data_IF_889369985611
#
_entry.id   IF_889369985611
#
_cell.length_a   1.000
_cell.length_b   1.000
_cell.length_c   1.000
_cell.angle_alpha   90.00
_cell.angle_beta   90.00
_cell.angle_gamma   90.00
#
_symmetry.space_group_name_H-M   'P 1'
#
loop_
_entity.id
_entity.type
_entity.pdbx_description
1 polymer ?
#
# COMPACT_ATOMS: atom_id res chain seq x y z
N UNK A 1 72.13 45.90 -43.07
CA UNK A 1 70.47 46.32 -42.48
C UNK A 1 69.52 45.11 -42.23
N UNK A 2 69.87 44.63 -41.31
CA UNK A 2 69.17 43.54 -40.68
C UNK A 2 67.02 43.89 -39.77
N UNK A 3 66.57 43.55 -40.85
CA UNK A 3 65.48 43.15 -40.71
C UNK A 3 64.86 42.34 -39.53
N UNK A 4 64.32 43.12 -38.07
CA UNK A 4 64.22 42.65 -37.11
C UNK A 4 62.45 41.90 -37.20
N UNK A 5 61.92 40.72 -37.01
CA UNK A 5 60.81 40.53 -37.50
C UNK A 5 60.01 40.02 -35.84
N UNK A 6 59.27 41.67 -35.53
CA UNK A 6 58.53 40.87 -33.98
C UNK A 6 57.16 39.56 -34.28
N UNK A 7 57.44 38.55 -33.72
CA UNK A 7 56.19 37.51 -33.37
C UNK A 7 55.44 38.05 -32.71
N UNK A 8 54.33 38.66 -32.71
CA UNK A 8 53.72 38.88 -31.80
C UNK A 8 52.34 37.51 -31.53
N UNK A 9 52.29 36.57 -30.26
CA UNK A 9 52.15 35.79 -30.34
C UNK A 9 50.52 35.91 -29.17
N UNK A 10 49.56 36.22 -30.25
CA UNK A 10 48.27 36.35 -29.66
C UNK A 10 47.83 34.90 -28.32
N UNK A 11 47.79 35.28 -26.88
CA UNK A 11 47.52 34.28 -26.37
C UNK A 11 45.66 34.75 -26.34
N UNK A 12 44.96 33.68 -26.80
CA UNK A 12 43.53 33.57 -26.33
C UNK A 12 43.39 32.78 -25.03
N UNK A 13 42.99 33.30 -24.09
CA UNK A 13 42.31 32.67 -23.33
C UNK A 13 40.88 32.14 -23.29
N UNK A 14 40.68 31.18 -23.42
CA UNK A 14 39.40 30.60 -23.59
C UNK A 14 38.85 30.38 -21.73
N UNK A 15 37.82 30.97 -21.78
CA UNK A 15 36.97 31.41 -20.48
C UNK A 15 37.09 29.42 -19.94
N UNK A 16 37.65 29.11 -19.31
CA UNK A 16 36.91 27.56 -19.04
C UNK A 16 35.94 27.84 -17.43
N UNK A 17 34.91 27.41 -17.97
CA UNK A 17 33.27 27.02 -17.75
C UNK A 17 33.92 26.05 -16.64
N UNK A 18 34.43 26.39 -15.64
CA UNK A 18 34.17 25.01 -14.44
C UNK A 18 33.00 24.66 -13.82
N UNK A 19 32.19 24.09 -14.39
CA UNK A 19 31.10 23.20 -14.34
C UNK A 19 30.80 23.22 -12.87
N UNK A 20 30.43 23.92 -12.31
CA UNK A 20 29.86 23.40 -10.38
C UNK A 20 29.65 22.27 -10.32
N UNK A 21 30.09 21.39 -9.58
CA UNK A 21 30.15 20.36 -8.94
C UNK A 21 28.50 20.13 -8.65
N UNK A 22 27.98 19.42 -9.21
CA UNK A 22 26.66 18.86 -8.89
C UNK A 22 26.47 18.36 -7.71
N UNK A 23 25.87 19.35 -6.75
CA UNK A 23 25.87 18.86 -5.24
C UNK A 23 24.61 17.38 -5.45
N UNK A 24 24.67 16.40 -4.87
CA UNK A 24 24.22 15.94 -4.51
C UNK A 24 23.81 15.63 -3.20
N UNK A 25 22.56 15.47 -2.72
CA UNK A 25 22.09 15.07 -1.81
C UNK A 25 22.98 13.90 -1.39
N UNK A 26 23.19 13.96 0.31
CA UNK A 26 23.74 13.03 0.77
C UNK A 26 23.34 11.81 0.94
N UNK A 27 23.22 10.16 0.62
CA UNK A 27 22.63 9.20 0.87
C UNK A 27 21.47 9.38 2.04
N UNK A 28 20.07 8.71 2.18
CA UNK A 28 19.29 9.16 3.02
C UNK A 28 20.14 8.54 4.29
N UNK A 29 20.15 9.34 5.46
CA UNK A 29 21.01 8.74 6.84
C UNK A 29 19.98 7.14 7.05
N UNK A 30 20.50 6.32 7.63
CA UNK A 30 20.66 5.07 7.75
C UNK A 30 18.82 5.17 8.79
N UNK A 31 18.19 4.51 8.45
CA UNK A 31 17.12 4.19 9.35
C UNK A 31 16.84 3.21 10.51
N UNK A 32 16.85 3.43 11.36
CA UNK A 32 17.35 2.21 12.47
C UNK A 32 15.65 2.42 12.92
N UNK A 33 14.56 1.10 12.48
CA UNK A 33 13.83 0.98 13.16
C UNK A 33 13.85 -0.51 13.83
N UNK A 34 12.91 0.09 15.29
CA UNK A 34 12.72 -1.39 16.49
C UNK A 34 11.89 -1.98 16.07
N UNK A 35 12.00 -2.82 14.97
CA UNK A 35 10.74 -3.82 14.60
C UNK A 35 11.08 -5.15 14.20
N UNK A 36 10.58 -6.44 14.61
CA UNK A 36 11.19 -7.52 13.54
C UNK A 36 11.15 -7.48 12.39
N UNK A 37 10.21 -6.70 11.42
CA UNK A 37 9.86 -6.38 10.21
C UNK A 37 9.14 -5.46 9.76
N UNK A 38 9.34 -5.01 9.01
CA UNK A 38 8.82 -3.15 8.20
C UNK A 38 9.32 -3.06 6.91
N UNK A 39 8.13 -2.32 6.53
CA UNK A 39 8.39 -1.67 4.76
C UNK A 39 7.67 -0.35 4.78
N UNK A 40 7.82 0.60 4.02
CA UNK A 40 7.88 1.71 3.26
C UNK A 40 7.60 1.57 1.79
N UNK A 41 6.15 1.71 1.33
CA UNK A 41 6.26 1.61 0.23
C UNK A 41 5.51 3.39 -0.61
N UNK A 42 5.88 3.44 -1.55
CA UNK A 42 5.07 4.57 -2.53
C UNK A 42 3.82 3.75 -2.79
N UNK A 43 2.88 4.57 -2.64
CA UNK A 43 1.72 4.14 -3.27
C UNK A 43 1.30 4.05 -4.53
N UNK A 44 1.66 5.30 -5.15
CA UNK A 44 1.87 5.85 -6.74
C UNK A 44 2.71 5.22 -7.63
N UNK A 45 4.03 4.99 -7.45
CA UNK A 45 4.69 3.76 -7.83
C UNK A 45 4.64 2.47 -7.87
N UNK A 46 4.24 1.85 -6.78
CA UNK A 46 3.80 0.59 -6.29
C UNK A 46 5.57 0.41 -5.54
N UNK A 47 6.80 0.93 -5.41
CA UNK A 47 8.02 0.64 -5.48
C UNK A 47 8.04 0.48 -3.91
N UNK A 48 8.99 -0.47 -3.09
CA UNK A 48 9.48 -0.81 -1.36
C UNK A 48 10.39 0.65 -1.66
N UNK A 49 10.58 1.79 -1.01
CA UNK A 49 11.76 2.81 -0.48
C UNK A 49 12.66 2.24 0.77
N UNK A 50 11.69 1.38 1.51
CA UNK A 50 12.54 0.88 2.84
C UNK A 50 12.17 -0.29 2.92
N UNK A 51 13.17 -1.24 3.66
CA UNK A 51 11.84 -2.40 4.54
C UNK A 51 13.43 -3.14 5.17
N UNK A 52 13.18 -4.15 6.00
CA UNK A 52 13.74 -5.31 6.61
C UNK A 52 13.16 -6.48 6.79
N UNK A 53 13.18 -7.70 6.24
CA UNK A 53 12.16 -9.09 6.51
C UNK A 53 11.31 -8.87 5.98
N UNK A 54 11.28 -8.14 4.49
CA UNK A 54 9.71 -7.98 3.63
C UNK A 54 9.06 -8.89 3.90
N UNK A 55 9.91 -10.04 3.85
CA UNK A 55 9.57 -11.59 3.28
C UNK A 55 9.30 -12.44 4.69
N UNK A 56 9.73 -12.37 5.51
CA UNK A 56 9.63 -12.99 6.83
C UNK A 56 7.99 -13.26 7.23
N UNK A 57 7.55 -14.66 7.49
CA UNK A 57 6.17 -14.79 7.96
C UNK A 57 6.46 -14.49 8.98
N UNK A 58 5.34 -14.09 9.25
CA UNK A 58 4.88 -12.98 10.82
C UNK A 58 3.33 -13.75 11.03
N UNK A 59 3.13 -14.30 11.86
CA UNK A 59 1.41 -13.56 12.49
C UNK A 59 0.75 -12.46 12.30
N UNK A 60 -0.44 -12.39 11.31
CA UNK A 60 -0.80 -10.96 11.22
C UNK A 60 -1.55 -10.40 12.59
N UNK A 61 -2.23 -10.96 13.24
CA UNK A 61 -2.28 -10.66 14.41
C UNK A 61 -3.77 -9.76 14.19
N UNK A 62 -4.88 -8.84 14.31
CA UNK A 62 -5.61 -8.21 13.78
C UNK A 62 -5.83 -7.32 12.58
N UNK A 63 -4.16 -7.12 12.20
CA UNK A 63 -3.91 -7.02 10.75
C UNK A 63 -4.89 -7.84 9.13
N UNK A 64 -4.96 -8.65 9.97
CA UNK A 64 -5.94 -9.61 9.33
C UNK A 64 -7.17 -9.32 9.04
N UNK A 65 -8.16 -8.42 9.66
CA UNK A 65 -9.22 -7.72 9.44
C UNK A 65 -9.17 -6.71 8.33
N UNK A 66 -7.75 -6.19 7.50
CA UNK A 66 -7.94 -5.35 6.42
C UNK A 66 -8.40 -6.56 4.81
N UNK A 67 -7.94 -7.52 5.28
CA UNK A 67 -8.45 -8.31 4.16
C UNK A 67 -10.02 -8.69 4.47
N UNK A 68 -10.45 -8.88 5.46
CA UNK A 68 -11.76 -9.28 6.12
C UNK A 68 -12.57 -8.09 5.89
N UNK A 69 -12.61 -7.00 5.97
CA UNK A 69 -12.98 -5.73 5.12
C UNK A 69 -12.95 -5.35 3.94
N UNK A 70 -11.61 -6.17 2.94
CA UNK A 70 -11.65 -6.07 1.93
C UNK A 70 -12.98 -7.06 0.90
N UNK A 71 -12.96 -8.46 1.65
CA UNK A 71 -13.76 -9.33 1.14
C UNK A 71 -15.16 -8.99 1.31
N UNK A 72 -15.58 -7.84 2.71
CA UNK A 72 -16.64 -7.29 2.80
C UNK A 72 -17.14 -6.41 1.74
N UNK A 73 -15.98 -5.14 1.27
CA UNK A 73 -16.45 -4.28 0.52
C UNK A 73 -16.21 -4.73 -1.34
N UNK A 74 -15.80 -5.90 -1.28
CA UNK A 74 -15.98 -6.75 -2.74
C UNK A 74 -17.38 -7.05 -2.76
N UNK A 75 -18.02 -7.67 -1.92
CA UNK A 75 -19.31 -8.60 -1.68
C UNK A 75 -20.23 -7.08 -1.69
N UNK A 76 -19.85 -6.22 -1.06
CA UNK A 76 -21.05 -4.78 -1.23
C UNK A 76 -21.08 -4.14 -2.86
N UNK A 77 -19.73 -4.27 -3.06
CA UNK A 77 -19.60 -3.53 -4.73
C UNK A 77 -20.00 -4.50 -5.75
N UNK A 78 -20.09 -5.71 -5.31
CA UNK A 78 -20.92 -7.03 -6.23
C UNK A 78 -22.32 -7.43 -5.90
N UNK A 79 -22.84 -6.58 -5.16
CA UNK A 79 -24.26 -6.32 -4.57
C UNK A 79 -24.75 -7.48 -3.88
N UNK A 80 -24.03 -8.32 -3.14
CA UNK A 80 -23.96 -9.82 -2.76
C UNK A 80 -24.96 -9.46 -1.09
N UNK A 81 -24.35 -8.13 -0.95
CA UNK A 81 -24.61 -8.06 0.58
C UNK A 81 -25.43 -6.16 0.44
N UNK A 82 -25.75 -5.41 1.40
CA UNK A 82 -25.95 -4.12 1.05
C UNK A 82 -25.38 -3.62 2.57
N UNK A 83 -25.03 -2.55 3.00
CA UNK A 83 -24.99 -1.77 4.11
C UNK A 83 -25.89 -1.75 5.15
N UNK A 84 -26.79 -1.64 4.69
CA UNK A 84 -28.62 -1.08 5.44
C UNK A 84 -29.18 -2.58 5.60
N UNK A 85 -28.68 -3.94 5.23
CA UNK A 85 -28.91 -5.03 5.74
C UNK A 85 -28.64 -5.30 6.90
N UNK A 86 -29.59 -6.46 7.63
CA UNK A 86 -29.35 -6.80 8.59
C UNK A 86 -28.77 -8.05 9.12
N UNK A 87 -27.80 -8.86 9.75
CA UNK A 87 -27.26 -9.51 10.17
C UNK A 87 -27.87 -10.06 11.52
N UNK A 88 -28.14 -11.11 11.49
CA UNK A 88 -28.78 -12.01 12.47
C UNK A 88 -27.10 -12.43 13.34
N UNK A 89 -27.14 -12.02 14.68
CA UNK A 89 -25.61 -12.51 15.46
C UNK A 89 -26.02 -13.53 15.98
N UNK A 90 -25.20 -14.54 15.81
CA UNK A 90 -24.44 -15.90 16.16
C UNK A 90 -24.33 -16.17 17.37
N UNK A 91 -24.16 -17.27 18.26
CA UNK A 91 -24.05 -17.38 19.55
C UNK A 91 -22.11 -17.39 19.52
N UNK A 92 -21.68 -18.07 18.42
CA UNK A 92 -20.15 -17.63 17.78
C UNK A 92 -19.95 -16.89 18.07
N UNK A 93 -20.42 -15.45 16.68
CA UNK A 93 -19.72 -14.37 16.68
C UNK A 93 -20.13 -13.41 17.98
N UNK A 94 -21.17 -13.61 19.33
CA UNK A 94 -21.39 -13.18 20.17
C UNK A 94 -20.23 -13.06 21.39
N UNK A 95 -19.96 -14.76 21.25
CA UNK A 95 -19.19 -15.65 22.39
C UNK A 95 -17.52 -15.52 22.16
N UNK A 96 -17.31 -14.85 20.72
CA UNK A 96 -15.74 -14.51 20.19
C UNK A 96 -14.51 -13.85 20.97
N UNK A 97 -13.77 -14.20 21.33
CA UNK A 97 -12.62 -13.97 22.74
C UNK A 97 -12.37 -12.90 21.60
N UNK A 98 -11.51 -11.82 22.49
CA UNK A 98 -10.61 -10.93 22.32
C UNK A 98 -11.28 -9.29 22.35
N UNK A 99 -10.80 -8.36 21.07
CA UNK A 99 -11.60 -7.46 20.84
C UNK A 99 -12.77 -6.99 20.62
N UNK A 100 -14.05 -6.53 21.01
CA UNK A 100 -14.98 -6.96 20.88
C UNK A 100 -16.14 -5.30 20.69
N UNK A 101 -17.21 -4.89 19.42
CA UNK A 101 -17.96 -4.09 19.51
C UNK A 101 -19.25 -3.96 20.29
N UNK A 102 -19.49 -5.58 21.16
CA UNK A 102 -20.54 -5.97 21.74
C UNK A 102 -21.81 -6.19 21.05
N UNK A 103 -21.70 -6.53 19.66
CA UNK A 103 -23.09 -7.38 19.41
C UNK A 103 -23.44 -8.43 20.37
N UNK A 104 -25.08 -9.08 20.16
CA UNK A 104 -25.61 -9.32 20.97
C UNK A 104 -26.96 -10.16 20.33
N UNK A 105 -26.74 -11.46 20.83
CA UNK A 105 -27.86 -12.26 20.26
C UNK A 105 -28.98 -12.20 20.08
N UNK A 106 -30.03 -11.95 19.19
CA UNK A 106 -31.85 -11.47 19.18
C UNK A 106 -31.40 -10.03 18.75
N UNK A 107 -30.35 -9.13 18.59
CA UNK A 107 -30.73 -8.07 18.16
C UNK A 107 -29.48 -7.65 17.01
N UNK A 108 -30.45 -7.12 16.30
CA UNK A 108 -30.37 -7.07 14.55
C UNK A 108 -29.32 -6.33 14.88
N UNK A 109 -28.15 -6.27 13.91
CA UNK A 109 -27.02 -5.46 13.79
C UNK A 109 -26.57 -5.33 11.84
N UNK A 110 -26.71 -4.23 11.50
CA UNK A 110 -26.31 -3.82 10.23
C UNK A 110 -25.15 -4.05 9.70
N UNK A 111 -24.92 -4.06 8.38
CA UNK A 111 -23.52 -4.76 7.34
C UNK A 111 -22.44 -3.23 8.01
N UNK A 112 -22.83 -2.33 7.94
CA UNK A 112 -22.44 -0.93 8.07
C UNK A 112 -21.71 -1.10 9.80
N UNK A 113 -22.98 -1.25 10.76
CA UNK A 113 -21.73 -1.47 11.95
C UNK A 113 -21.38 -1.95 12.01
N UNK A 114 -21.45 -3.60 11.39
CA UNK A 114 -20.33 -4.07 11.53
C UNK A 114 -19.04 -4.15 11.26
N UNK A 115 -18.83 -3.55 10.14
CA UNK A 115 -17.91 -2.49 9.01
C UNK A 115 -17.10 -1.87 10.63
N UNK A 116 -17.69 -0.82 10.50
CA UNK A 116 -17.60 0.65 11.47
C UNK A 116 -16.55 -0.40 12.91
N UNK A 117 -17.71 -1.16 13.43
CA UNK A 117 -17.25 -1.74 14.94
C UNK A 117 -15.62 -2.91 14.54
N UNK A 118 -15.81 -3.17 13.39
CA UNK A 118 -14.56 -4.37 12.70
C UNK A 118 -13.42 -3.06 13.02
N UNK A 119 -13.54 -1.80 12.10
CA UNK A 119 -12.22 -0.96 11.73
C UNK A 119 -11.94 -0.42 13.31
N UNK A 120 -12.68 0.30 13.42
CA UNK A 120 -12.49 1.31 14.66
C UNK A 120 -12.15 0.26 16.00
N UNK A 121 -12.92 -0.20 16.76
CA UNK A 121 -12.90 -0.90 17.62
C UNK A 121 -12.07 -2.24 17.55
N UNK A 122 -11.77 -3.44 16.27
CA UNK A 122 -11.02 -3.98 15.99
C UNK A 122 -11.94 -5.28 16.42
N UNK A 123 -13.50 -5.37 16.49
CA UNK A 123 -14.35 -6.20 16.80
C UNK A 123 -14.21 -7.46 16.01
N UNK A 124 -13.72 -8.39 16.88
CA UNK A 124 -14.36 -10.09 16.50
C UNK A 124 -15.34 -10.39 16.56
N UNK A 125 -16.15 -10.12 17.43
CA UNK A 125 -17.33 -10.45 17.14
C UNK A 125 -18.09 -10.17 15.77
N UNK A 126 -17.87 -8.88 15.20
CA UNK A 126 -18.06 -8.07 13.89
C UNK A 126 -17.36 -8.88 13.20
N UNK A 127 -16.61 -9.52 13.30
CA UNK A 127 -15.16 -10.21 11.73
C UNK A 127 -16.11 -11.41 11.62
N UNK A 128 -16.71 -12.51 12.54
CA UNK A 128 -17.37 -13.62 12.53
C UNK A 128 -18.82 -13.34 12.44
N UNK A 129 -19.65 -12.49 12.71
CA UNK A 129 -21.23 -12.24 11.98
C UNK A 129 -20.78 -11.85 10.42
N UNK A 130 -19.99 -10.68 9.99
CA UNK A 130 -19.61 -10.64 8.60
C UNK A 130 -19.55 -11.86 7.42
N UNK A 131 -18.70 -12.31 8.33
CA UNK A 131 -17.75 -13.83 7.23
C UNK A 131 -19.31 -14.90 7.29
N UNK A 132 -19.82 -15.02 8.37
CA UNK A 132 -21.14 -15.54 8.55
C UNK A 132 -22.16 -15.24 6.88
N UNK A 133 -22.38 -14.09 7.62
CA UNK A 133 -23.53 -13.22 6.20
C UNK A 133 -22.93 -13.24 4.65
N UNK A 134 -21.49 -13.21 4.60
CA UNK A 134 -20.90 -13.55 3.37
C UNK A 134 -20.77 -14.11 3.01
N UNK A 135 -20.54 -15.77 3.61
CA UNK A 135 -20.14 -16.67 2.79
C UNK A 135 -20.54 -17.84 3.93
N UNK A 136 -21.99 -17.82 4.60
CA UNK A 136 -22.45 -18.60 5.49
C UNK A 136 -21.47 -19.14 6.53
N UNK A 137 -20.39 -19.35 6.71
CA UNK A 137 -19.20 -20.19 7.60
C UNK A 137 -18.34 -18.70 7.87
N UNK A 138 -17.25 -18.87 8.56
CA UNK A 138 -16.25 -18.32 8.67
C UNK A 138 -15.01 -19.21 8.11
N UNK A 139 -15.12 -20.69 7.88
CA UNK A 139 -13.76 -21.28 7.09
C UNK A 139 -13.99 -21.01 5.66
N UNK A 140 -15.32 -20.77 5.03
CA UNK A 140 -15.79 -20.30 4.00
C UNK A 140 -15.42 -18.88 3.46
N UNK A 141 -15.21 -18.14 4.64
CA UNK A 141 -14.79 -16.48 4.28
C UNK A 141 -13.67 -16.74 4.39
N UNK A 142 -12.75 -17.60 5.25
CA UNK A 142 -11.56 -17.44 5.17
C UNK A 142 -10.65 -18.30 3.20
N UNK A 143 -11.79 -18.99 2.95
CA UNK A 143 -11.18 -19.44 1.57
C UNK A 143 -11.19 -18.62 0.62
N UNK A 144 -12.33 -17.36 0.60
CA UNK A 144 -12.07 -16.34 -0.05
C UNK A 144 -11.29 -15.39 0.19
N UNK A 145 -10.78 -15.14 1.46
CA UNK A 145 -9.88 -14.22 1.63
C UNK A 145 -8.62 -15.04 1.04
N UNK A 146 -8.00 -16.13 0.86
CA UNK A 146 -6.72 -16.75 0.47
C UNK A 146 -7.28 -16.93 -0.68
N UNK A 147 -8.36 -16.69 -1.83
CA UNK A 147 -8.68 -16.31 -3.26
C UNK A 147 -7.91 -14.92 -3.51
N UNK A 148 -8.46 -14.39 -3.02
CA UNK A 148 -8.12 -12.79 -3.08
C UNK A 148 -6.97 -12.16 -2.81
N UNK A 149 -6.55 -12.86 -1.36
CA UNK A 149 -4.40 -13.17 -1.36
C UNK A 149 -3.57 -13.46 -2.02
N UNK A 150 -4.23 -14.50 -3.48
CA UNK A 150 -3.52 -15.09 -4.52
C UNK A 150 -3.62 -14.09 -5.65
N UNK A 151 -4.78 -13.71 -5.77
CA UNK A 151 -5.58 -12.49 -6.71
C UNK A 151 -4.31 -10.90 -6.47
N UNK A 152 -3.93 -11.25 -5.87
CA UNK A 152 -2.88 -9.42 -5.33
C UNK A 152 -1.55 -10.28 -5.21
N UNK A 153 -1.18 -11.28 -5.61
CA UNK A 153 0.08 -11.36 -5.47
C UNK A 153 0.28 -11.89 -4.14
N UNK A 154 -0.42 -11.72 -3.05
CA UNK A 154 0.08 -12.12 -1.39
C UNK A 154 0.66 -13.65 -1.37
N UNK A 155 1.69 -13.91 -1.44
CA UNK A 155 2.31 -15.18 -2.10
C UNK A 155 3.09 -15.94 -0.85
N UNK A 156 3.40 -14.92 -0.07
CA UNK A 156 3.24 -15.42 1.79
C UNK A 156 2.31 -15.31 2.76
N UNK A 157 1.09 -15.11 2.32
CA UNK A 157 -0.36 -15.26 3.21
C UNK A 157 -0.72 -16.18 2.81
N UNK A 158 -1.45 -16.83 4.36
CA UNK A 158 -2.47 -17.74 4.36
C UNK A 158 -3.38 -17.05 5.60
N UNK A 159 -4.29 -16.99 5.45
CA UNK A 159 -5.46 -16.59 6.43
C UNK A 159 -6.32 -17.60 6.59
N UNK A 160 -6.60 -18.17 7.82
CA UNK A 160 -6.80 -19.08 8.66
C UNK A 160 -8.19 -18.66 9.39
N UNK A 161 -8.53 -17.82 9.28
CA UNK A 161 -9.84 -17.28 10.14
C UNK A 161 -9.65 -15.60 9.79
N UNK A 162 -11.08 -15.00 10.14
CA UNK A 162 -11.40 -13.79 9.88
C UNK A 162 -10.98 -12.46 10.94
N UNK A 163 -10.52 -13.17 11.50
CA UNK A 163 -10.08 -11.83 13.19
C UNK A 163 -9.20 -12.00 13.00
N UNK A 164 -8.16 -12.68 12.80
CA UNK A 164 -6.50 -12.47 13.33
C UNK A 164 -6.58 -13.17 14.57
N UNK A 165 -7.25 -13.92 15.41
CA UNK A 165 -6.45 -15.21 16.51
C UNK A 165 -5.60 -15.68 16.01
N UNK A 166 -4.95 -16.27 16.69
CA UNK A 166 -3.57 -17.27 16.76
C UNK A 166 -4.40 -18.48 16.04
N UNK A 167 -3.69 -18.74 14.66
CA UNK A 167 -3.30 -20.23 14.23
C UNK A 167 -2.40 -20.53 13.47
N UNK A 168 -1.69 -22.01 13.85
CA UNK A 168 -0.66 -22.10 13.29
C UNK A 168 -0.64 -21.75 11.57
N UNK A 169 -1.49 -21.86 10.99
CA UNK A 169 -1.64 -21.66 9.58
C UNK A 169 -1.68 -20.31 8.99
N UNK A 170 -1.61 -19.31 10.06
CA UNK A 170 -2.07 -17.72 10.10
C UNK A 170 -1.17 -17.24 9.85
N UNK A 171 -0.49 -16.64 8.64
CA UNK A 171 0.83 -15.83 8.36
C UNK A 171 0.84 -14.97 7.20
N UNK A 172 1.78 -13.99 7.56
CA UNK A 172 1.62 -13.17 6.43
C UNK A 172 3.01 -12.52 6.43
N UNK A 173 3.46 -11.59 5.41
CA UNK A 173 4.79 -10.56 5.51
C UNK A 173 4.27 -8.98 5.44
N UNK A 174 5.11 -8.26 5.73
CA UNK A 174 5.16 -7.22 5.42
C UNK A 174 5.06 -6.65 4.58
N UNK A 175 5.53 -7.16 3.13
CA UNK A 175 5.11 -7.14 1.85
C UNK A 175 3.80 -7.40 1.55
N UNK A 176 3.45 -8.85 1.73
CA UNK A 176 2.38 -8.84 1.26
C UNK A 176 0.67 -7.99 1.79
N UNK A 177 1.16 -7.51 3.00
CA UNK A 177 0.30 -6.48 3.91
C UNK A 177 0.33 -5.15 3.20
N UNK A 178 1.35 -5.02 2.95
CA UNK A 178 1.62 -3.31 1.80
C UNK A 178 0.73 -3.50 0.95
N UNK A 179 0.66 -4.79 -0.31
CA UNK A 179 0.31 -4.95 -1.28
C UNK A 179 -1.64 -4.81 -1.11
N UNK A 180 -1.87 -5.28 0.08
CA UNK A 180 -3.40 -5.29 0.62
C UNK A 180 -3.70 -3.93 0.98
N UNK A 181 -3.20 -3.24 1.72
CA UNK A 181 -2.82 -1.99 1.92
C UNK A 181 -3.41 -0.84 1.20
N UNK A 182 -2.42 -1.22 -0.48
CA UNK A 182 -2.47 -0.23 -1.81
C UNK A 182 -3.89 -0.87 -2.50
N UNK A 183 -4.21 -2.13 -2.43
CA UNK A 183 -5.11 -2.39 -2.66
C UNK A 183 -6.64 -1.66 -2.36
N UNK A 184 -6.96 -2.12 -0.61
CA UNK A 184 -7.73 -1.10 0.27
C UNK A 184 -8.22 0.41 -0.73
N UNK A 185 -6.86 0.96 -0.48
CA UNK A 185 -7.04 2.32 -0.74
C UNK A 185 -7.54 2.50 -2.74
N UNK A 186 -7.11 1.64 -3.33
CA UNK A 186 -7.12 2.07 -5.21
C UNK A 186 -8.62 1.36 -5.11
N UNK A 187 -9.15 0.17 -4.36
CA UNK A 187 -10.06 -0.70 -5.08
C UNK A 187 -11.63 0.10 -4.66
N UNK A 188 -11.26 0.42 -3.04
CA UNK A 188 -12.33 0.61 -2.64
C UNK A 188 -12.25 2.53 -1.65
N UNK A 189 -12.10 3.73 -3.01
CA UNK A 189 -11.95 4.53 -2.03
C UNK A 189 -12.61 5.48 -1.47
N UNK A 190 -14.31 4.79 -1.94
CA UNK A 190 -15.83 5.13 -1.41
C UNK A 190 -15.46 4.60 0.22
N UNK A 191 -15.30 4.16 0.39
CA UNK A 191 -15.16 2.88 1.89
C UNK A 191 -13.87 3.39 2.62
N UNK A 192 -12.56 3.75 2.19
CA UNK A 192 -11.65 4.19 2.48
C UNK A 192 -11.15 4.63 3.97
N UNK A 193 -12.60 5.72 3.67
CA UNK A 193 -12.57 7.32 4.99
C UNK A 193 -13.23 6.34 6.52
N UNK A 194 -13.40 5.47 6.23
CA UNK A 194 -13.61 4.87 7.36
C UNK A 194 -12.71 4.38 8.31
N UNK A 195 -11.48 4.13 7.33
CA UNK A 195 -10.51 3.91 8.77
C UNK A 195 -9.42 5.49 9.08
N UNK A 196 -10.15 5.99 9.02
CA UNK A 196 -9.93 7.44 9.66
C UNK A 196 -10.62 8.07 10.82
N UNK A 197 -12.04 7.53 11.10
CA UNK A 197 -12.81 7.35 11.84
C UNK A 197 -12.24 7.11 13.28
N UNK A 198 -11.88 8.42 14.43
CA UNK A 198 -11.27 8.34 15.55
C UNK A 198 -12.45 7.51 16.66
N UNK A 199 -13.31 7.52 16.42
CA UNK A 199 -14.16 6.63 17.37
C UNK A 199 -15.85 6.03 16.74
N UNK A 200 -16.29 5.07 17.52
CA UNK A 200 -17.54 4.60 17.15
C UNK A 200 -18.19 4.24 18.15
N UNK A 201 -19.29 4.75 18.31
CA UNK A 201 -20.20 4.20 19.10
C UNK A 201 -21.18 3.38 18.38
N UNK A 202 -21.59 2.24 19.42
CA UNK A 202 -22.20 1.24 19.00
C UNK A 202 -22.89 0.69 20.43
N UNK A 203 -24.13 0.52 20.72
CA UNK A 203 -25.21 0.27 21.49
C UNK A 203 -24.38 1.37 22.81
N UNK A 204 -24.81 2.26 22.79
CA UNK A 204 -24.39 3.47 23.73
C UNK A 204 -22.82 3.10 24.41
N UNK A 205 -21.76 2.08 23.96
CA UNK A 205 -20.73 1.99 24.07
C UNK A 205 -19.88 2.81 22.86
N UNK A 206 -19.14 3.80 23.75
CA UNK A 206 -18.15 4.86 22.40
C UNK A 206 -17.01 4.16 22.37
N UNK A 207 -16.16 3.92 22.07
CA UNK A 207 -14.86 3.08 21.76
C UNK A 207 -13.89 3.77 20.76
N UNK A 208 -12.88 4.28 21.15
CA UNK A 208 -11.24 4.99 20.45
C UNK A 208 -11.33 4.00 19.52
N UNK A 209 -10.70 4.54 17.82
CA UNK A 209 -9.78 3.90 17.23
C UNK A 209 -8.19 3.62 17.85
N UNK A 210 -8.03 2.02 17.66
CA UNK A 210 -6.17 1.84 18.55
C UNK A 210 -5.22 2.52 17.70
N UNK A 211 -5.47 3.39 16.17
CA UNK A 211 -4.59 3.99 15.29
C UNK A 211 -4.23 5.51 16.10
N UNK A 212 -3.12 5.29 16.70
CA UNK A 212 -2.87 7.07 17.50
C UNK A 212 -2.19 7.72 16.55
N UNK A 213 -1.72 7.22 15.58
CA UNK A 213 -1.37 8.36 14.57
C UNK A 213 -2.25 9.28 14.35
N UNK A 214 -3.52 9.19 14.08
CA UNK A 214 -5.12 9.58 13.40
C UNK A 214 -5.27 10.95 14.89
N UNK A 215 -4.44 11.06 15.61
CA UNK A 215 -4.59 12.09 16.34
C UNK A 215 -3.20 13.27 16.24
N UNK A 216 -1.86 12.29 15.95
CA UNK A 216 -0.93 12.75 16.10
C UNK A 216 0.18 13.35 14.68
N UNK A 217 -0.91 12.86 13.43
CA UNK A 217 -0.47 13.47 12.18
C UNK A 217 -1.37 13.34 11.35
N UNK A 218 -2.21 15.02 11.30
CA UNK A 218 -3.16 15.31 10.76
C UNK A 218 -3.22 14.39 9.16
N UNK A 219 -1.85 14.44 8.42
CA UNK A 219 -1.94 13.72 6.75
C UNK A 219 -2.30 12.18 7.12
N UNK A 220 -2.35 11.61 8.69
CA UNK A 220 -2.79 9.66 8.39
C UNK A 220 -4.17 9.91 8.53
N UNK A 221 -4.09 8.88 7.46
CA UNK A 221 -5.69 8.68 7.60
C UNK A 221 -6.28 7.51 7.51
N UNK A 222 -5.00 6.22 7.85
CA UNK A 222 -5.46 5.22 8.27
C UNK A 222 -4.25 4.18 8.87
N UNK A 223 -4.07 2.84 9.00
CA UNK A 223 -5.05 1.90 8.63
C UNK A 223 -5.52 1.05 9.64
N UNK A 224 -4.93 0.34 10.30
CA UNK A 224 -4.88 -1.03 11.00
C UNK A 224 -4.26 -1.28 12.20
N UNK A 225 -4.81 -1.68 13.28
CA UNK A 225 -3.52 -2.26 14.37
C UNK A 225 -3.78 -3.43 14.33
N UNK A 226 -2.69 -3.73 15.06
CA UNK A 226 -2.74 -6.04 15.64
C UNK A 226 -2.00 -5.56 16.57
N UNK A 227 -2.09 -7.04 17.58
CA UNK A 227 -1.42 -7.53 18.57
C UNK A 227 -1.48 -8.25 19.15
N UNK A 228 -1.17 -9.60 19.43
CA UNK A 228 -0.54 -10.51 19.99
C UNK A 228 0.85 -11.01 20.80
N UNK A 229 0.55 -11.80 21.57
CA UNK A 229 1.56 -12.04 22.31
C UNK A 229 2.95 -12.39 21.73
N UNK A 230 2.42 -13.36 20.23
CA UNK A 230 3.56 -13.70 19.43
C UNK A 230 3.63 -12.38 18.77
N UNK A 231 2.85 -12.03 17.92
CA UNK A 231 3.26 -11.04 16.89
C UNK A 231 3.67 -9.89 17.48
N UNK A 232 3.55 -9.31 18.47
CA UNK A 232 3.71 -8.46 19.03
C UNK A 232 2.48 -7.05 19.13
N UNK A 233 3.39 -6.34 18.69
CA UNK A 233 2.70 -4.92 18.75
C UNK A 233 2.53 -4.43 17.06
N UNK A 234 1.53 -4.47 15.74
CA UNK A 234 1.81 -4.07 14.72
C UNK A 234 1.18 -2.86 14.01
N UNK A 235 0.95 -2.31 13.09
CA UNK A 235 0.82 -1.41 12.42
C UNK A 235 0.54 -0.95 11.26
N UNK A 236 -0.23 -1.14 10.38
CA UNK A 236 -0.14 -0.76 8.81
C UNK A 236 -0.62 0.96 9.18
N UNK A 237 -0.04 1.60 8.68
CA UNK A 237 -0.21 3.39 8.42
C UNK A 237 -0.05 3.85 7.31
N UNK A 238 -1.24 4.41 6.16
CA UNK A 238 -0.84 5.43 5.17
C UNK A 238 -1.20 6.78 5.27
N UNK A 239 -0.26 7.67 5.08
CA UNK A 239 -0.37 9.05 4.92
C UNK A 239 -0.27 9.47 3.21
N UNK A 240 -1.13 10.78 3.54
CA UNK A 240 -0.72 11.82 2.40
C UNK A 240 -0.55 12.92 2.67
N UNK A 241 0.48 13.38 1.77
CA UNK A 241 1.05 14.75 1.69
C UNK A 241 1.19 15.51 0.50
N UNK A 242 0.68 16.62 0.39
CA UNK A 242 0.25 16.73 -1.01
C UNK A 242 -0.37 16.07 -1.74
N UNK A 243 -0.14 15.44 -2.94
CA UNK A 243 -0.32 14.67 -3.69
C UNK A 243 0.13 13.11 -3.76
N UNK A 244 1.04 13.03 -3.15
CA UNK A 244 2.01 11.82 -2.46
C UNK A 244 1.56 11.10 -1.33
N UNK A 245 1.06 9.97 -1.73
CA UNK A 245 1.32 9.13 -0.51
C UNK A 245 2.06 7.98 -0.15
N UNK A 246 2.10 7.77 1.32
CA UNK A 246 3.01 6.29 1.57
C UNK A 246 2.37 5.60 2.19
N UNK A 247 2.59 4.31 2.62
CA UNK A 247 2.15 3.45 2.96
C UNK A 247 3.24 2.91 3.84
N UNK A 248 3.06 2.81 5.47
CA UNK A 248 4.38 1.95 6.38
C UNK A 248 3.51 0.82 6.95
N UNK A 249 4.13 -0.44 7.16
CA UNK A 249 3.90 -1.52 7.95
C UNK A 249 4.68 -1.83 8.70
N UNK A 250 4.58 -2.51 9.78
CA UNK A 250 5.42 -2.46 11.10
C UNK A 250 5.09 -3.50 11.98
N UNK A 251 5.87 -4.80 12.18
CA UNK A 251 5.38 -6.17 12.77
C UNK A 251 6.40 -5.74 14.06
N UNK A 252 5.77 -6.58 15.39
CA UNK A 252 6.60 -6.69 16.11
C UNK A 252 7.54 -6.22 17.03
N UNK A 253 7.14 -5.06 16.94
CA UNK A 253 7.47 -4.16 18.20
C UNK A 253 7.36 -4.61 19.46
N UNK A 254 7.96 -3.93 20.67
CA UNK A 254 7.42 -4.33 22.19
C UNK A 254 6.34 -3.59 22.54
N UNK A 255 5.54 -2.24 22.18
CA UNK A 255 4.53 -1.64 22.80
C UNK A 255 3.74 -0.85 21.85
N UNK A 256 2.48 -0.73 21.90
CA UNK A 256 1.76 0.48 21.32
C UNK A 256 2.66 1.66 21.10
N UNK A 257 3.48 2.40 21.65
CA UNK A 257 3.53 3.29 21.46
C UNK A 257 5.08 3.51 20.69
N UNK A 258 5.92 2.10 20.35
CA UNK A 258 6.78 1.93 19.83
C UNK A 258 6.59 1.68 17.72
N UNK A 259 4.96 0.77 18.34
CA UNK A 259 4.68 0.94 16.93
C UNK A 259 4.20 2.25 16.15
N UNK A 260 3.47 2.89 17.09
CA UNK A 260 3.07 5.10 16.52
C UNK A 260 4.52 5.20 16.17
N UNK A 261 5.80 5.22 16.84
CA UNK A 261 6.69 6.26 16.62
C UNK A 261 7.50 5.04 15.58
N UNK A 262 7.71 4.09 15.45
CA UNK A 262 8.50 3.43 14.06
C UNK A 262 7.73 3.49 12.95
N UNK A 263 6.27 3.32 12.89
CA UNK A 263 5.50 3.95 11.70
C UNK A 263 5.77 5.63 11.28
N UNK A 264 5.96 6.48 12.23
CA UNK A 264 6.19 7.54 12.16
C UNK A 264 7.04 8.02 11.22
N UNK A 265 8.53 7.28 12.40
CA UNK A 265 9.45 8.07 11.51
C UNK A 265 9.76 7.13 10.11
N UNK A 266 9.42 5.96 9.95
CA UNK A 266 9.57 5.56 8.27
C UNK A 266 8.17 6.31 7.62
N UNK A 267 7.24 6.70 7.76
CA UNK A 267 6.90 8.35 7.01
C UNK A 267 7.45 9.15 6.94
N UNK A 268 7.37 10.15 8.15
CA UNK A 268 8.79 11.27 7.59
C UNK A 268 9.87 11.07 7.03
N UNK A 269 10.98 9.74 7.10
CA UNK A 269 11.83 9.53 6.30
C UNK A 269 11.62 9.34 4.87
N UNK A 270 10.49 8.59 4.61
CA UNK A 270 10.02 8.68 3.19
C UNK A 270 9.52 9.86 2.68
N UNK A 271 8.85 10.54 3.12
CA UNK A 271 8.52 12.14 2.62
C UNK A 271 9.81 13.12 2.65
N UNK A 272 10.80 12.92 3.56
CA UNK A 272 11.77 13.92 3.56
C UNK A 272 13.08 13.11 2.64
N UNK A 273 13.21 11.88 2.43
CA UNK A 273 14.38 11.49 1.24
C UNK A 273 14.17 11.34 0.34
N UNK A 274 12.63 10.88 0.12
CA UNK A 274 12.03 10.36 -1.50
C UNK A 274 11.33 11.23 -2.43
N UNK A 275 11.81 11.38 -3.65
CA UNK A 275 10.40 11.97 -4.29
C UNK A 275 9.89 11.04 -5.34
N UNK A 276 8.78 11.07 -5.65
CA UNK A 276 7.95 10.03 -6.86
C UNK A 276 7.46 11.38 -8.04
N UNK A 277 7.83 10.80 -8.86
CA UNK A 277 8.17 11.59 -10.33
C UNK A 277 7.02 10.18 -11.04
N UNK A 278 5.94 11.16 -11.93
CA UNK A 278 4.90 10.47 -12.84
C UNK A 278 6.25 10.80 -14.11
N UNK A 279 6.10 9.80 -15.21
CA UNK A 279 7.34 9.64 -16.05
C UNK A 279 6.48 9.86 -17.45
N UNK A 280 5.16 8.97 -16.77
CA UNK A 280 4.48 9.43 -18.48
C UNK A 280 3.55 8.89 -17.68
N UNK A 281 2.47 9.73 -18.76
CA UNK A 281 0.32 9.69 -18.38
C UNK A 281 0.17 8.41 -19.22
N UNK A 282 -1.09 8.21 -18.62
CA UNK A 282 -1.98 6.86 -19.07
C UNK A 282 -2.38 7.51 -20.51
N UNK A 283 -2.24 6.96 -21.57
CA UNK A 283 -2.71 6.56 -23.10
C UNK A 283 -1.63 7.77 -23.59
N UNK A 284 -0.11 8.51 -23.08
CA UNK A 284 0.16 9.14 -23.52
C UNK A 284 1.66 8.40 -24.58
N UNK A 285 1.24 8.81 -26.04
CA UNK A 285 2.32 8.32 -26.81
C UNK A 285 3.63 8.35 -26.22
N UNK A 286 4.68 7.39 -26.39
CA UNK A 286 5.75 7.24 -25.51
C UNK A 286 6.74 7.06 -26.81
N UNK A 287 6.91 6.39 -27.89
CA UNK A 287 7.24 6.07 -29.47
C UNK A 287 6.35 5.44 -29.98
N UNK A 288 6.91 5.33 -31.14
CA UNK A 288 6.22 4.70 -32.32
C UNK A 288 7.18 3.95 -32.91
N UNK A 289 6.47 2.71 -32.95
CA UNK A 289 7.43 1.49 -33.73
C UNK A 289 6.85 0.69 -34.95
N UNK A 290 8.03 0.26 -35.88
CA UNK A 290 7.43 -0.40 -36.85
C UNK A 290 7.08 -1.90 -36.86
N UNK A 291 5.16 -1.72 -37.80
CA UNK A 291 4.49 -3.00 -37.12
C UNK A 291 4.77 -3.33 -39.12
N UNK A 292 4.95 -4.61 -39.23
CA UNK A 292 4.75 -5.47 -39.54
C UNK A 292 3.34 -6.12 -40.09
N UNK A 293 3.22 -6.38 -41.31
CA UNK A 293 2.22 -6.86 -42.23
C UNK A 293 0.52 -6.63 -41.29
N UNK A 294 0.93 -5.29 -40.91
CA UNK A 294 -0.76 -4.57 -40.24
C UNK A 294 -1.19 -3.52 -41.58
N UNK A 295 -2.42 -3.18 -41.65
CA UNK A 295 -2.91 -2.24 -42.58
C UNK A 295 -2.32 -0.86 -41.94
N UNK A 296 -1.31 -0.86 -41.38
CA UNK A 296 -0.37 0.50 -40.91
C UNK A 296 0.86 0.09 -40.95
N UNK A 297 1.97 0.42 -41.25
CA UNK A 297 3.22 0.47 -40.93
C UNK A 297 3.51 1.07 -39.90
N UNK A 298 3.41 1.47 -38.55
CA UNK A 298 3.39 1.95 -37.82
C UNK A 298 2.89 1.70 -36.45
N UNK A 299 3.20 1.71 -35.31
CA UNK A 299 2.10 1.18 -33.89
C UNK A 299 2.59 2.25 -33.04
N UNK A 300 1.42 3.00 -32.18
CA UNK A 300 1.53 4.22 -31.08
C UNK A 300 1.67 3.31 -29.78
N UNK A 301 2.33 3.26 -29.22
CA UNK A 301 2.82 2.85 -27.93
C UNK A 301 3.11 4.31 -26.33
N UNK A 302 2.27 3.20 -25.65
CA UNK A 302 2.20 4.09 -24.36
C UNK A 302 1.71 2.92 -23.37
N UNK A 303 1.12 3.56 -21.86
CA UNK A 303 1.28 3.31 -21.00
C UNK A 303 -0.27 2.87 -21.10
N UNK A 304 -1.41 1.87 -20.22
CA UNK A 304 -2.59 1.87 -20.04
C UNK A 304 -2.46 2.43 -18.52
N UNK A 305 -1.94 2.80 -17.59
CA UNK A 305 -1.42 4.09 -16.51
C UNK A 305 -0.78 5.00 -16.36
N UNK A 306 -0.96 6.10 -15.88
CA UNK A 306 0.10 7.00 -15.17
C UNK A 306 1.34 5.99 -14.58
N UNK A 307 2.86 5.98 -15.08
CA UNK A 307 3.70 5.34 -14.56
C UNK A 307 4.35 6.69 -13.75
N UNK A 308 4.88 6.00 -12.73
CA UNK A 308 5.43 6.82 -11.61
C UNK A 308 6.90 5.75 -11.03
N UNK A 309 7.50 6.78 -10.70
CA UNK A 309 8.67 6.37 -10.21
C UNK A 309 9.32 6.78 -8.97
N UNK A 310 9.67 6.18 -8.22
CA UNK A 310 10.03 6.43 -6.43
C UNK A 310 11.86 6.37 -6.94
N UNK A 311 12.32 7.68 -6.04
CA UNK A 311 13.81 7.80 -6.36
C UNK A 311 14.01 8.38 -5.23
N UNK A 312 15.55 8.55 -4.63
CA UNK A 312 16.14 9.66 -3.74
C UNK A 312 16.03 11.10 -4.05
N UNK A 313 15.66 11.75 -3.21
CA UNK A 313 15.50 13.30 -3.52
C UNK A 313 16.84 13.78 -4.13
N UNK A 314 16.34 14.85 -4.99
CA UNK A 314 17.27 15.39 -6.53
C UNK A 314 17.99 14.82 -6.95
N UNK A 315 17.53 13.29 -7.52
CA UNK A 315 18.00 12.40 -8.26
C UNK A 315 16.90 12.38 -9.91
N UNK A 316 16.25 12.78 -9.38
CA UNK A 316 15.25 13.17 -10.45
C UNK A 316 16.11 13.28 -12.25
N UNK A 317 16.79 14.03 -12.17
CA UNK A 317 17.54 14.44 -13.46
C UNK A 317 18.52 13.42 -14.08
N UNK A 318 18.37 12.10 -13.13
CA UNK A 318 19.64 10.80 -13.03
C UNK A 318 18.77 9.95 -13.81
N UNK A 319 17.26 9.99 -14.34
CA UNK A 319 16.67 8.77 -15.01
C UNK A 319 16.71 9.03 -16.37
N UNK A 320 16.68 7.92 -16.79
CA UNK A 320 16.86 7.49 -18.22
C UNK A 320 15.72 6.33 -18.62
N UNK A 321 15.11 6.56 -19.31
CA UNK A 321 14.17 5.89 -19.96
C UNK A 321 14.66 5.26 -20.95
N UNK A 322 14.34 3.51 -20.99
CA UNK A 322 15.06 2.71 -22.23
C UNK A 322 14.05 1.81 -22.64
N UNK A 323 13.53 1.61 -23.78
CA UNK A 323 12.59 0.85 -23.94
C UNK A 323 13.18 -0.66 -24.83
N UNK A 324 12.71 -1.91 -24.47
CA UNK A 324 13.15 -2.76 -25.12
C UNK A 324 11.90 -3.74 -25.32
N UNK A 325 12.19 -3.95 -26.65
CA UNK A 325 10.55 -5.00 -27.39
C UNK A 325 11.18 -6.14 -28.16
N UNK A 326 10.36 -6.83 -28.25
CA UNK A 326 11.00 -7.96 -29.13
C UNK A 326 10.66 -7.71 -30.62
N UNK A 327 11.47 -8.06 -31.65
CA UNK A 327 11.59 -7.19 -32.78
C UNK A 327 11.80 -8.66 -34.22
N UNK A 328 10.56 -8.71 -34.91
CA UNK A 328 10.01 -8.03 -35.52
C UNK A 328 7.96 -7.81 -34.68
N UNK A 329 7.69 -6.84 -34.61
CA UNK A 329 6.50 -6.75 -34.58
C UNK A 329 5.48 -7.30 -35.55
N UNK A 330 4.39 -7.91 -35.62
CA UNK A 330 3.54 -8.30 -36.59
C UNK A 330 2.44 -8.52 -36.10
N UNK A 331 1.72 -7.46 -37.13
CA UNK A 331 0.03 -7.78 -36.59
C UNK A 331 -0.24 -9.12 -37.17
N UNK A 332 -1.70 -9.15 -35.87
CA UNK A 332 -2.30 -8.36 -35.60
C UNK A 332 -1.61 -7.95 -34.00
N UNK A 333 -1.84 -6.94 -33.83
CA UNK A 333 -1.68 -6.40 -32.26
C UNK A 333 -3.02 -5.53 -31.29
N UNK A 334 -2.94 -5.94 -30.58
CA UNK A 334 -5.04 -5.83 -29.96
C UNK A 334 -4.62 -4.54 -29.13
N UNK A 335 -5.47 -3.84 -29.03
CA UNK A 335 -5.13 -2.42 -28.09
C UNK A 335 -5.03 -3.25 -26.83
N UNK A 336 -4.43 -2.25 -26.04
CA UNK A 336 -3.59 -2.99 -24.42
C UNK A 336 -2.85 -4.31 -24.51
N UNK A 337 -2.80 -4.51 -25.33
CA UNK A 337 -1.16 -5.72 -25.18
C UNK A 337 -0.16 -5.23 -25.16
N UNK A 338 0.39 -6.13 -24.15
CA UNK A 338 2.03 -6.13 -24.07
C UNK A 338 3.02 -6.11 -25.33
N UNK A 339 3.41 -4.72 -25.60
CA UNK A 339 4.61 -4.99 -26.91
C UNK A 339 6.11 -4.93 -26.52
N UNK A 340 6.09 -4.27 -25.19
CA UNK A 340 7.54 -3.87 -24.60
C UNK A 340 7.68 -3.38 -23.36
N UNK A 341 9.44 -3.33 -22.30
CA UNK A 341 9.26 -3.19 -21.17
C UNK A 341 10.08 -2.02 -21.14
#
# INVERSE_FOLDING_TARGET
MKLLLLLVLCCYAFPVFAQQPKHYPPPSPALSITAKAYILTDFQSGQTLIGQNIHERIEPASLTKLMTAHVAFSAIKQKRITLTQTVPVSERAWRTPGSRMFIEPNRPVTVDELIRGMIVQSGNDACIALAEAIAGSEDAFAQMMNKEAKRMGMENTRFANSTGLPHPEHFTTVHDLALLAAAMIRDFPEYYPLYSLREYTYNKITQPNRNRLLWLDPNVDGLKTGHTQTAGYCLITSAKRNERRLISVVMGTASDNMRTMESQRLLNHGFQFYDTVRLYRKEQEVTTMQLWKGAQNTLRTGFSQDLYFSLPKGQSDKLKATMEYQRPLVAPISAGQKVGM
#
